data_IF_739859609302
#
_entry.id   IF_739859609302
#
_cell.length_a   1.000
_cell.length_b   1.000
_cell.length_c   1.000
_cell.angle_alpha   90.00
_cell.angle_beta   90.00
_cell.angle_gamma   90.00
#
_symmetry.space_group_name_H-M   'P 1'
#
loop_
_entity.id
_entity.type
_entity.pdbx_description
1 polymer ?
#
# COMPACT_ATOMS: atom_id res chain seq x y z
N UNK A 1 5.37 11.20 -58.77
CA UNK A 1 6.91 9.93 -57.65
C UNK A 1 6.44 10.22 -56.26
N UNK A 2 6.14 9.41 -56.09
CA UNK A 2 5.87 8.81 -54.72
C UNK A 2 7.10 9.00 -53.32
N UNK A 3 7.14 9.67 -52.11
CA UNK A 3 7.87 8.74 -51.28
C UNK A 3 7.59 9.35 -49.80
N UNK A 4 7.00 8.87 -49.08
CA UNK A 4 7.39 8.56 -47.46
C UNK A 4 7.77 9.21 -46.70
N UNK A 5 6.76 10.03 -46.03
CA UNK A 5 6.18 9.55 -44.86
C UNK A 5 7.35 9.33 -43.46
N UNK A 6 7.72 9.66 -42.68
CA UNK A 6 8.71 9.87 -41.18
C UNK A 6 7.77 10.43 -40.12
N UNK A 7 6.31 9.67 -39.30
CA UNK A 7 6.18 10.19 -38.01
C UNK A 7 6.75 9.87 -36.97
N UNK A 8 7.30 10.89 -36.36
CA UNK A 8 8.21 9.93 -35.19
C UNK A 8 7.05 10.05 -34.12
N UNK A 9 6.50 8.90 -33.78
CA UNK A 9 5.86 8.54 -32.40
C UNK A 9 7.05 8.76 -31.34
N UNK A 10 6.76 9.43 -31.17
CA UNK A 10 7.93 9.51 -29.69
C UNK A 10 6.45 8.92 -28.19
N UNK A 11 6.77 7.38 -28.43
CA UNK A 11 5.71 7.01 -27.28
C UNK A 11 6.71 6.78 -25.72
N UNK A 12 6.20 7.89 -25.28
CA UNK A 12 6.48 8.24 -23.46
C UNK A 12 5.80 7.01 -22.97
N UNK A 13 7.08 6.08 -22.44
CA UNK A 13 6.70 4.88 -21.64
C UNK A 13 6.22 5.27 -19.73
N UNK A 14 5.09 5.38 -19.55
CA UNK A 14 4.95 6.40 -18.08
C UNK A 14 5.04 4.86 -17.90
N UNK A 15 5.95 4.98 -16.61
CA UNK A 15 6.40 3.97 -15.53
C UNK A 15 5.46 4.00 -14.31
N UNK A 16 3.84 2.94 -14.28
CA UNK A 16 3.27 3.58 -13.31
C UNK A 16 4.24 2.44 -11.97
N UNK A 17 4.83 3.27 -11.29
CA UNK A 17 4.92 2.66 -9.82
C UNK A 17 3.93 2.14 -9.64
N UNK A 18 3.25 0.56 -9.12
CA UNK A 18 2.39 0.45 -8.79
C UNK A 18 2.76 0.23 -7.56
N UNK A 19 1.74 1.29 -6.24
CA UNK A 19 2.13 0.69 -5.46
C UNK A 19 1.40 -0.43 -4.46
N UNK A 20 1.99 -1.38 -4.44
CA UNK A 20 1.94 -2.40 -3.57
C UNK A 20 1.41 -1.77 -1.94
N UNK A 21 0.53 -2.57 -1.76
CA UNK A 21 0.28 -3.01 0.34
C UNK A 21 -0.68 -3.94 0.26
N UNK A 22 -0.21 -4.81 1.22
CA UNK A 22 -0.65 -5.66 1.59
C UNK A 22 -0.91 -6.32 3.04
N UNK A 23 -2.06 -6.21 3.23
CA UNK A 23 -2.07 -6.71 4.73
C UNK A 23 -2.29 -7.71 5.42
N UNK A 24 -1.62 -8.51 5.71
CA UNK A 24 -1.56 -9.80 6.24
C UNK A 24 -2.26 -10.44 7.34
N UNK A 25 -2.11 -9.42 8.30
CA UNK A 25 -3.00 -8.98 9.91
C UNK A 25 -3.75 -8.17 9.97
N UNK A 26 -4.61 -7.51 10.23
CA UNK A 26 -6.23 -8.92 10.61
C UNK A 26 -6.11 -9.29 8.81
N UNK A 27 -7.15 -10.21 8.41
CA UNK A 27 -6.76 -10.49 7.47
C UNK A 27 -8.59 -9.99 6.99
N UNK A 28 -8.99 -9.75 5.61
CA UNK A 28 -10.54 -8.56 5.55
C UNK A 28 -11.24 -9.09 5.85
N UNK A 29 -12.29 -8.74 6.45
CA UNK A 29 -13.08 -9.15 7.37
C UNK A 29 -13.22 -10.25 8.17
N UNK A 30 -12.13 -10.04 8.85
CA UNK A 30 -11.55 -10.79 10.30
C UNK A 30 -12.18 -10.43 11.62
N UNK A 31 -12.51 -10.99 12.06
CA UNK A 31 -13.43 -10.29 13.60
C UNK A 31 -12.70 -10.64 14.28
N UNK A 32 -11.58 -9.63 14.95
CA UNK A 32 -11.44 -9.26 16.19
C UNK A 32 -11.54 -9.30 17.56
N UNK A 33 -10.84 -9.63 18.42
CA UNK A 33 -11.93 -9.21 20.17
C UNK A 33 -11.73 -8.03 20.19
N UNK A 34 -12.57 -7.77 21.44
CA UNK A 34 -12.89 -6.16 22.17
C UNK A 34 -11.78 -5.61 22.61
N UNK A 35 -10.98 -4.91 22.08
CA UNK A 35 -9.63 -4.84 22.60
C UNK A 35 -9.62 -3.24 22.38
N UNK A 36 -8.65 -2.59 22.96
CA UNK A 36 -8.35 -0.78 22.82
C UNK A 36 -7.55 -1.10 21.53
N UNK A 37 -5.94 -2.12 21.21
CA UNK A 37 -5.62 -1.94 20.13
C UNK A 37 -5.22 -3.21 19.92
N UNK A 38 -4.86 -3.66 18.46
CA UNK A 38 -4.15 -5.01 17.98
C UNK A 38 -3.05 -4.68 17.06
N UNK A 39 -2.36 -5.74 16.63
CA UNK A 39 -1.25 -5.45 15.33
C UNK A 39 -1.93 -5.43 14.67
N UNK A 40 -0.97 -5.05 13.68
CA UNK A 40 -1.46 -4.93 12.41
C UNK A 40 0.09 -4.78 11.21
N UNK A 41 -0.12 -6.09 10.90
CA UNK A 41 1.08 -5.96 9.68
C UNK A 41 1.36 -6.43 8.37
N UNK A 42 1.87 -6.58 7.49
CA UNK A 42 1.88 -6.59 6.15
C UNK A 42 3.13 -6.21 5.26
N UNK A 43 2.88 -5.86 3.86
CA UNK A 43 4.38 -5.91 2.82
C UNK A 43 3.74 -4.52 2.47
N UNK A 44 4.50 -3.94 2.02
CA UNK A 44 4.25 -2.66 1.26
C UNK A 44 5.75 -2.22 0.39
N UNK A 45 6.09 -1.59 -0.78
CA UNK A 45 6.87 -0.65 -0.91
C UNK A 45 7.86 -0.23 -0.43
N UNK A 46 9.55 -0.92 -0.07
CA UNK A 46 9.93 -0.91 0.51
C UNK A 46 11.01 0.69 1.24
N UNK A 47 10.57 1.72 -0.07
CA UNK A 47 10.61 3.29 0.37
C UNK A 47 8.79 3.54 0.45
N UNK A 48 8.03 3.00 0.81
CA UNK A 48 6.75 3.58 0.96
C UNK A 48 6.76 4.48 2.64
N UNK A 49 6.06 5.61 1.82
CA UNK A 49 5.63 6.18 3.51
C UNK A 49 4.05 5.71 3.96
N UNK A 50 4.34 4.94 4.88
CA UNK A 50 3.04 3.84 5.21
C UNK A 50 2.57 5.04 6.68
N UNK A 51 0.74 5.26 6.13
CA UNK A 51 0.16 6.19 7.20
C UNK A 51 -0.74 4.79 7.73
N UNK A 52 -1.48 4.76 8.21
CA UNK A 52 -2.54 3.82 8.78
C UNK A 52 -3.60 4.45 10.16
N UNK A 53 -4.45 4.98 9.61
CA UNK A 53 -5.33 5.86 10.49
C UNK A 53 -4.66 6.83 11.04
N UNK A 54 -4.03 7.78 10.25
CA UNK A 54 -3.20 9.09 10.62
C UNK A 54 -2.24 8.74 11.55
N UNK A 55 -1.96 7.37 11.81
CA UNK A 55 0.14 6.74 12.48
C UNK A 55 0.53 6.65 11.64
N UNK A 56 1.82 7.34 11.27
CA UNK A 56 3.29 7.32 10.82
C UNK A 56 3.27 5.59 10.99
N UNK A 57 3.64 4.90 10.24
CA UNK A 57 4.29 3.74 10.37
C UNK A 57 5.91 3.41 9.81
N UNK A 58 6.48 2.69 10.50
CA UNK A 58 8.11 3.01 9.99
C UNK A 58 7.92 1.78 8.87
N UNK A 59 8.01 1.42 7.86
CA UNK A 59 8.80 0.42 6.95
C UNK A 59 10.10 -0.04 6.91
N UNK A 60 10.00 -1.34 6.84
CA UNK A 60 11.54 -1.71 7.19
C UNK A 60 11.84 -1.90 5.40
N UNK A 61 13.50 -2.14 5.51
CA UNK A 61 14.11 -1.77 4.04
C UNK A 61 13.28 -2.80 3.06
N UNK A 62 12.78 -3.84 3.53
CA UNK A 62 12.23 -5.00 2.68
C UNK A 62 11.30 -4.64 2.25
N UNK A 63 10.26 -3.94 3.06
CA UNK A 63 9.34 -3.32 2.45
C UNK A 63 8.66 -4.23 3.49
N UNK A 64 8.41 -5.10 4.83
CA UNK A 64 7.93 -5.26 5.68
C UNK A 64 7.39 -4.24 6.85
N UNK A 65 6.32 -4.27 7.30
CA UNK A 65 5.69 -3.22 8.33
C UNK A 65 5.28 -4.30 9.57
N UNK A 66 5.65 -3.81 11.10
CA UNK A 66 4.37 -4.13 12.00
C UNK A 66 4.04 -2.84 13.27
N UNK A 67 2.96 -2.86 13.13
CA UNK A 67 2.85 -1.54 14.09
C UNK A 67 1.56 -2.12 14.96
N UNK A 68 1.41 -1.43 16.48
CA UNK A 68 0.20 -1.59 17.39
C UNK A 68 -0.53 -0.86 17.37
N UNK A 69 -1.70 -0.87 17.09
CA UNK A 69 -2.67 0.80 16.86
C UNK A 69 -3.56 0.31 17.31
N UNK A 70 -4.57 1.73 17.90
CA UNK A 70 -5.75 1.58 18.57
C UNK A 70 -6.54 1.17 17.64
N UNK A 71 -7.75 0.29 18.27
CA UNK A 71 -9.10 -0.13 16.83
C UNK A 71 -10.43 0.57 17.77
N UNK A 72 -11.36 0.54 17.15
CA UNK A 72 -12.61 0.60 17.57
C UNK A 72 -13.52 -0.25 16.99
N UNK A 73 -14.55 -0.09 17.46
CA UNK A 73 -15.92 -1.26 17.81
C UNK A 73 -16.47 -0.89 16.16
N UNK A 74 -16.46 -1.96 15.62
CA UNK A 74 -17.13 -1.84 14.22
C UNK A 74 -16.39 -2.29 12.92
N UNK A 75 -17.09 -1.71 11.96
CA UNK A 75 -15.83 -1.34 10.65
C UNK A 75 -14.31 -1.15 10.41
N UNK A 76 -13.85 -1.52 10.69
CA UNK A 76 -12.47 -1.08 10.91
C UNK A 76 -11.76 -1.09 9.27
N UNK A 77 -11.14 0.06 8.90
CA UNK A 77 -10.11 -0.08 7.28
C UNK A 77 -9.08 0.49 7.39
N UNK A 78 -8.48 -0.08 7.02
CA UNK A 78 -6.76 -0.06 6.74
C UNK A 78 -6.73 1.37 5.39
N UNK A 79 -5.99 3.10 5.31
CA UNK A 79 -6.34 3.96 3.99
C UNK A 79 -5.26 4.47 4.35
#
# INVERSE_FOLDING_TARGET
MLRIIGYILLSSTVCLAQNHLEVIYPEDGQHIPAVDSTFIFGNTGADADLFINGHDIDVHSDGGFLAFLPVKTGSFQFN
#
